data_IF_402295603124
#
_entry.id   IF_402295603124
#
_cell.length_a   1.000
_cell.length_b   1.000
_cell.length_c   1.000
_cell.angle_alpha   90.00
_cell.angle_beta   90.00
_cell.angle_gamma   90.00
#
_symmetry.space_group_name_H-M   'P 1'
#
loop_
_entity.id
_entity.type
_entity.pdbx_description
1 polymer ?
#
# COMPACT_ATOMS: atom_id res chain seq x y z
N UNK A 1 -38.99 20.76 46.05
CA UNK A 1 -39.24 19.01 45.31
C UNK A 1 -38.43 18.63 44.50
N UNK A 2 -37.06 17.69 45.18
CA UNK A 2 -36.31 16.84 44.09
C UNK A 2 -37.12 16.09 43.02
N UNK A 3 -36.98 15.86 41.73
CA UNK A 3 -36.06 14.22 41.11
C UNK A 3 -35.43 14.33 40.26
N UNK A 4 -34.21 13.96 40.24
CA UNK A 4 -33.24 13.69 39.26
C UNK A 4 -34.04 12.12 38.67
N UNK A 5 -33.63 12.21 37.25
CA UNK A 5 -33.37 10.73 36.99
C UNK A 5 -33.32 11.37 35.21
N UNK A 6 -32.09 11.27 35.03
CA UNK A 6 -31.59 10.04 33.72
C UNK A 6 -31.44 9.92 32.75
N UNK A 7 -30.63 9.77 31.75
CA UNK A 7 -28.87 9.00 31.94
C UNK A 7 -28.47 9.18 30.46
N UNK A 8 -27.38 8.68 30.31
CA UNK A 8 -26.45 8.72 29.57
C UNK A 8 -26.86 7.88 27.62
N UNK A 9 -26.37 9.11 26.69
CA UNK A 9 -26.68 8.41 25.08
C UNK A 9 -24.80 8.89 24.66
N UNK A 10 -24.28 7.12 24.43
CA UNK A 10 -23.35 7.09 24.27
C UNK A 10 -23.02 7.54 22.56
N UNK A 11 -21.80 8.02 22.28
CA UNK A 11 -21.38 7.57 21.20
C UNK A 11 -21.65 7.23 19.76
N UNK A 12 -21.36 7.53 18.88
CA UNK A 12 -21.92 6.86 17.39
C UNK A 12 -20.42 7.68 16.94
N UNK A 13 -19.02 6.72 17.06
CA UNK A 13 -18.21 7.33 16.18
C UNK A 13 -18.40 6.52 14.59
N UNK A 14 -18.46 7.09 13.76
CA UNK A 14 -18.70 6.44 12.62
C UNK A 14 -16.97 7.01 11.80
N UNK A 15 -15.88 5.98 12.31
CA UNK A 15 -14.87 5.73 11.76
C UNK A 15 -15.17 5.83 10.27
N UNK A 16 -14.73 6.51 9.28
CA UNK A 16 -14.80 6.51 8.03
C UNK A 16 -13.46 6.47 7.71
N UNK A 17 -13.22 4.84 7.61
CA UNK A 17 -12.41 3.62 7.30
C UNK A 17 -12.28 4.77 6.12
N UNK A 18 -10.58 5.13 5.70
CA UNK A 18 -9.94 5.20 4.67
C UNK A 18 -9.66 4.37 3.59
N UNK A 19 -10.20 4.22 2.47
CA UNK A 19 -10.34 2.51 1.91
C UNK A 19 -9.52 3.73 1.09
N UNK A 20 -8.37 3.36 1.00
CA UNK A 20 -6.83 3.61 0.64
C UNK A 20 -6.48 2.17 -0.09
N UNK A 21 -7.79 1.97 -1.43
CA UNK A 21 -6.94 1.17 -2.27
C UNK A 21 -7.00 1.50 -3.65
N UNK A 22 -5.59 1.62 -4.04
CA UNK A 22 -4.90 2.25 -5.09
C UNK A 22 -5.42 3.33 -5.86
N UNK A 23 -6.35 4.03 -5.19
CA UNK A 23 -6.71 5.22 -5.58
C UNK A 23 -6.20 6.34 -6.03
N UNK A 24 -5.33 6.77 -7.49
CA UNK A 24 -4.38 7.64 -7.54
C UNK A 24 -3.23 7.58 -8.00
N UNK A 25 -3.15 6.05 -8.44
CA UNK A 25 -2.00 5.48 -9.43
C UNK A 25 -2.90 5.24 -10.69
N UNK A 26 -1.88 5.86 -11.56
CA UNK A 26 -1.55 5.18 -12.89
C UNK A 26 -1.22 3.79 -13.24
N UNK A 27 -1.86 2.91 -13.72
CA UNK A 27 -1.51 1.39 -14.57
C UNK A 27 -0.71 1.88 -15.47
N UNK A 28 0.63 1.21 -15.24
CA UNK A 28 2.06 0.79 -15.90
C UNK A 28 2.68 1.96 -15.57
N UNK A 29 2.50 2.54 -14.32
CA UNK A 29 3.39 3.99 -14.47
C UNK A 29 3.96 3.49 -13.40
N UNK A 30 5.62 3.76 -12.85
CA UNK A 30 6.93 3.44 -12.02
C UNK A 30 6.21 4.38 -11.37
N UNK A 31 6.35 4.45 -9.81
CA UNK A 31 5.84 4.67 -8.47
C UNK A 31 7.16 4.18 -7.29
N UNK A 32 7.86 5.61 -6.70
CA UNK A 32 8.99 5.07 -6.20
C UNK A 32 9.12 5.50 -4.40
N UNK A 33 9.28 4.40 -3.77
CA UNK A 33 9.20 4.33 -2.60
C UNK A 33 10.12 3.91 -1.57
N UNK A 34 10.50 4.55 -0.53
CA UNK A 34 11.65 4.16 0.52
C UNK A 34 11.77 2.72 1.13
N UNK A 35 10.20 2.32 1.37
CA UNK A 35 10.41 1.33 1.82
C UNK A 35 8.90 0.44 1.34
N UNK A 36 8.90 -0.83 1.55
CA UNK A 36 7.68 -1.66 0.80
C UNK A 36 8.04 -2.85 1.98
N UNK A 37 6.91 -3.23 2.96
CA UNK A 37 6.08 -4.14 3.75
C UNK A 37 5.30 -4.91 3.25
N UNK A 38 5.13 -6.02 2.51
CA UNK A 38 4.11 -6.76 1.90
C UNK A 38 2.81 -7.74 2.88
N UNK A 39 3.72 -7.44 4.67
CA UNK A 39 3.22 -8.05 5.21
C UNK A 39 2.14 -7.07 6.30
N UNK A 40 2.18 -5.94 5.76
CA UNK A 40 0.98 -5.03 6.35
C UNK A 40 -0.21 -5.19 5.58
N UNK A 41 -1.61 -4.90 6.58
CA UNK A 41 -3.15 -5.14 6.00
C UNK A 41 -3.75 -4.23 6.69
N UNK A 42 -4.11 -3.29 6.35
CA UNK A 42 -4.12 -3.86 4.84
C UNK A 42 -3.24 -3.22 4.20
N UNK A 43 -2.49 -3.53 3.53
CA UNK A 43 -1.29 -3.13 2.52
C UNK A 43 -1.59 -1.41 1.84
N UNK A 44 -0.51 -0.30 2.14
CA UNK A 44 -0.94 0.89 2.00
C UNK A 44 0.50 1.36 0.73
N UNK A 45 0.62 1.61 -0.36
CA UNK A 45 1.97 2.43 -0.52
C UNK A 45 2.66 3.13 -0.57
N UNK A 46 2.10 3.98 0.80
CA UNK A 46 3.07 5.29 1.43
C UNK A 46 3.21 5.90 0.23
N UNK A 47 3.64 6.95 -0.03
CA UNK A 47 3.97 8.22 -0.16
C UNK A 47 5.06 7.73 -1.33
N UNK A 48 4.43 7.81 -3.07
CA UNK A 48 5.18 8.25 -3.60
C UNK A 48 6.34 9.19 -4.20
N UNK A 49 7.80 9.07 -4.03
CA UNK A 49 8.25 10.03 -4.30
C UNK A 49 9.30 10.16 -5.40
N UNK A 50 9.76 11.28 -5.64
CA UNK A 50 11.02 11.62 -7.41
C UNK A 50 11.72 10.71 -7.43
N UNK A 51 12.70 10.11 -8.33
CA UNK A 51 13.58 9.54 -8.67
C UNK A 51 15.26 9.73 -7.54
N UNK A 52 14.51 11.30 -7.54
CA UNK A 52 15.77 12.08 -6.85
C UNK A 52 15.87 12.04 -5.64
N UNK A 53 15.23 11.48 -5.14
CA UNK A 53 14.78 11.63 -3.62
C UNK A 53 15.39 10.30 -2.73
N UNK A 54 15.03 8.87 -3.93
CA UNK A 54 15.10 8.14 -3.45
C UNK A 54 16.39 7.42 -3.95
N UNK A 55 17.04 7.99 -4.99
CA UNK A 55 18.45 7.62 -5.53
C UNK A 55 19.20 7.66 -4.65
N UNK A 56 19.49 8.73 -3.74
CA UNK A 56 20.22 9.25 -2.89
C UNK A 56 20.37 8.29 -1.68
N UNK A 57 19.49 7.08 -1.93
CA UNK A 57 19.25 6.53 -1.04
C UNK A 57 19.89 4.38 -1.46
N UNK A 58 20.36 3.91 0.14
CA UNK A 58 21.35 2.33 -0.45
C UNK A 58 20.42 1.68 -1.09
N UNK A 59 18.37 2.04 -0.59
CA UNK A 59 17.94 1.09 -0.85
C UNK A 59 16.49 1.69 -1.69
N UNK A 60 15.79 1.01 -2.37
CA UNK A 60 14.74 1.94 -2.51
C UNK A 60 13.61 0.78 -3.31
N UNK A 61 12.51 0.68 -3.78
CA UNK A 61 11.80 0.60 -4.29
C UNK A 61 10.80 1.36 -5.88
N UNK A 62 10.54 0.29 -6.43
CA UNK A 62 9.88 1.19 -7.76
C UNK A 62 8.82 -0.04 -7.59
N UNK A 63 7.52 0.36 -7.90
CA UNK A 63 6.42 -0.13 -8.21
C UNK A 63 5.29 -0.09 -9.33
N UNK A 64 4.86 -0.74 -9.77
CA UNK A 64 3.97 -0.51 -10.95
C UNK A 64 2.74 -1.39 -11.06
N UNK A 65 1.78 -1.02 -11.20
CA UNK A 65 0.26 -1.46 -10.66
C UNK A 65 0.06 -1.56 -12.28
N UNK A 66 -0.62 -3.10 -12.13
CA UNK A 66 -1.91 -3.20 -13.11
C UNK A 66 -2.84 -3.08 -13.24
N UNK A 67 -3.57 -2.73 -14.89
CA UNK A 67 -4.76 -2.04 -14.81
C UNK A 67 -5.70 -2.10 -14.52
N UNK A 68 -6.09 -3.55 -13.86
CA UNK A 68 -6.90 -3.74 -12.44
C UNK A 68 -6.88 -3.17 -11.69
N UNK A 69 -5.94 -2.86 -11.23
CA UNK A 69 -5.43 -2.62 -9.96
C UNK A 69 -5.06 -4.23 -9.43
N UNK A 70 -5.18 -5.29 -9.18
CA UNK A 70 -5.06 -6.88 -9.01
C UNK A 70 -3.90 -7.19 -8.49
N UNK A 71 -2.88 -7.03 -9.61
CA UNK A 71 -1.35 -7.09 -9.38
C UNK A 71 -0.52 -5.87 -9.25
N UNK A 72 0.54 -5.91 -8.56
CA UNK A 72 1.83 -5.11 -9.00
C UNK A 72 2.81 -5.70 -8.78
N UNK A 73 3.57 -5.35 -9.78
CA UNK A 73 5.31 -5.59 -9.94
C UNK A 73 5.76 -4.41 -8.92
N UNK A 74 6.81 -5.38 -8.16
CA UNK A 74 7.61 -4.55 -6.95
C UNK A 74 9.18 -4.78 -7.43
N UNK A 75 10.29 -3.77 -8.09
CA UNK A 75 11.32 -3.92 -7.65
C UNK A 75 12.13 -3.27 -7.07
N UNK A 76 13.16 -4.30 -6.21
CA UNK A 76 14.10 -3.45 -5.29
C UNK A 76 15.31 -3.37 -5.98
N UNK A 77 15.58 -2.18 -5.78
CA UNK A 77 17.01 -1.50 -5.96
C UNK A 77 18.32 -1.43 -4.97
N UNK A 78 19.19 -1.60 -5.25
CA UNK A 78 20.75 -1.50 -4.06
C UNK A 78 21.19 -0.81 -4.70
N UNK A 79 21.93 -0.06 -4.13
CA UNK A 79 22.62 1.15 -4.88
C UNK A 79 22.51 1.38 -6.18
N UNK A 80 21.22 1.58 -6.65
CA UNK A 80 21.00 2.25 -7.63
C UNK A 80 20.79 1.08 -9.14
N UNK A 81 21.05 -0.76 -8.46
CA UNK A 81 21.34 -1.62 -9.59
C UNK A 81 20.13 -2.45 -8.74
N UNK A 82 18.89 -2.54 -9.64
CA UNK A 82 18.05 -3.76 -9.65
C UNK A 82 18.06 -5.17 -8.82
N UNK A 83 17.64 -5.35 -8.08
CA UNK A 83 18.27 -6.63 -7.00
C UNK A 83 17.40 -7.87 -7.33
N UNK A 84 16.26 -7.54 -7.13
CA UNK A 84 14.84 -8.64 -7.14
C UNK A 84 13.33 -7.75 -7.74
N UNK A 85 12.73 -8.50 -8.67
CA UNK A 85 11.61 -7.86 -8.78
C UNK A 85 10.39 -9.45 -8.75
N UNK A 86 9.35 -8.86 -7.86
CA UNK A 86 8.35 -9.60 -7.45
C UNK A 86 7.09 -9.17 -7.85
N UNK A 87 6.49 -10.23 -7.77
CA UNK A 87 4.86 -9.62 -8.43
C UNK A 87 3.97 -10.28 -7.04
N UNK A 88 3.06 -9.10 -6.70
CA UNK A 88 1.83 -9.64 -6.12
C UNK A 88 0.88 -9.42 -6.34
N UNK A 89 -0.72 -10.01 -5.83
CA UNK A 89 -1.57 -10.02 -5.99
C UNK A 89 -2.39 -8.81 -4.75
N UNK A 90 -2.85 -8.21 -5.47
CA UNK A 90 -3.57 -7.28 -4.55
C UNK A 90 -5.23 -8.10 -4.15
N UNK A 91 -5.39 -8.49 -2.83
CA UNK A 91 -6.93 -9.40 -2.20
C UNK A 91 -7.77 -7.82 -2.11
N UNK A 92 -8.77 -8.49 -2.27
CA UNK A 92 -10.15 -8.02 -1.74
C UNK A 92 -10.15 -7.35 -0.27
N UNK A 93 -9.25 -8.01 0.56
CA UNK A 93 -9.07 -7.16 2.15
C UNK A 93 -7.93 -6.28 1.87
N UNK A 94 -7.39 -5.71 0.75
CA UNK A 94 -6.15 -5.18 0.61
C UNK A 94 -4.82 -5.62 1.34
N UNK A 95 -4.87 -6.97 1.34
CA UNK A 95 -3.87 -7.87 1.57
C UNK A 95 -2.75 -7.94 0.20
N UNK A 96 -1.56 -8.04 0.45
CA UNK A 96 -0.37 -8.67 -0.44
C UNK A 96 -0.17 -10.09 -0.55
N UNK A 97 -0.79 -10.91 -1.67
CA UNK A 97 -0.29 -12.74 -1.94
C UNK A 97 1.08 -12.40 -3.31
N UNK A 98 1.97 -12.95 -2.62
CA UNK A 98 3.00 -13.02 -3.58
C UNK A 98 2.99 -13.79 -4.87
N UNK A 99 2.69 -13.95 -5.80
CA UNK A 99 2.74 -14.39 -7.17
C UNK A 99 3.38 -15.55 -7.40
N UNK A 100 3.02 -17.05 -7.18
CA UNK A 100 3.85 -17.73 -7.59
C UNK A 100 4.96 -17.58 -9.12
N UNK A 101 6.00 -17.45 -8.82
CA UNK A 101 6.82 -17.83 -10.15
C UNK A 101 7.07 -18.96 -10.79
N UNK A 102 6.07 -19.88 -10.39
CA UNK A 102 6.66 -21.62 -11.11
C UNK A 102 5.51 -22.16 -12.23
N UNK A 103 4.69 -21.24 -13.17
CA UNK A 103 3.88 -21.66 -13.83
C UNK A 103 3.71 -20.41 -14.60
N UNK A 104 5.31 -19.85 -16.09
CA UNK A 104 4.91 -19.19 -16.84
C UNK A 104 5.23 -20.62 -17.66
#
# INVERSE_FOLDING_TARGET
MRRLVGGALFLFLLVFSGIAGAAGFEPGTPYYFENFDPAQNPWEPGQDLNIEEVFKNYQYFEIVFSRDGKEITVSKFIQNRRNVTEKYLVLPDRSLRKADSSKL
#
